data_IF_036079967550
#
_entry.id   IF_036079967550
#
_cell.length_a   1.000
_cell.length_b   1.000
_cell.length_c   1.000
_cell.angle_alpha   90.00
_cell.angle_beta   90.00
_cell.angle_gamma   90.00
#
_symmetry.space_group_name_H-M   'P 1'
#
loop_
_entity.id
_entity.type
_entity.pdbx_description
1 polymer ?
#
# COMPACT_ATOMS: atom_id res chain seq x y z
N UNK A 1 3.31 -3.12 33.32
CA UNK A 1 3.57 -2.17 31.90
C UNK A 1 2.67 -3.05 30.66
N UNK A 2 1.95 -1.35 30.31
CA UNK A 2 1.21 -1.64 29.23
C UNK A 2 1.44 -2.28 28.00
N UNK A 3 1.36 -3.17 26.99
CA UNK A 3 1.88 -3.59 25.95
C UNK A 3 1.87 -2.73 25.00
N UNK A 4 2.94 -2.25 24.14
CA UNK A 4 3.57 -1.32 23.61
C UNK A 4 2.23 -1.34 22.20
N UNK A 5 2.14 -0.09 21.93
CA UNK A 5 1.18 0.41 21.03
C UNK A 5 1.87 0.03 19.11
N UNK A 6 1.19 -1.56 18.82
CA UNK A 6 2.61 -1.49 17.11
C UNK A 6 1.50 -1.23 16.09
N UNK A 7 1.68 0.11 15.25
CA UNK A 7 1.55 -0.15 14.04
C UNK A 7 1.77 -0.50 12.68
N UNK A 8 1.09 -1.06 11.76
CA UNK A 8 1.33 -1.49 10.51
C UNK A 8 1.17 -0.31 9.20
N UNK A 9 2.18 -0.12 8.93
CA UNK A 9 1.78 0.53 7.60
C UNK A 9 2.11 -0.56 6.01
N UNK A 10 1.04 -0.45 5.32
CA UNK A 10 1.31 -1.07 3.98
C UNK A 10 1.07 0.09 3.11
N UNK A 11 1.95 0.10 2.04
CA UNK A 11 2.11 0.86 1.20
C UNK A 11 1.14 0.01 0.01
N UNK A 12 1.26 0.93 -1.42
CA UNK A 12 0.71 0.86 -2.42
C UNK A 12 1.80 0.48 -3.14
N UNK A 13 0.92 -0.42 -4.29
CA UNK A 13 1.76 -1.04 -5.68
C UNK A 13 0.79 -2.14 -6.40
N UNK A 14 -0.74 -1.98 -6.04
CA UNK A 14 -1.65 -2.92 -6.71
C UNK A 14 -1.17 -4.97 -6.42
N UNK A 15 -0.85 -5.56 -7.79
CA UNK A 15 -0.54 -7.16 -7.57
C UNK A 15 0.79 -7.69 -6.78
N UNK A 16 1.48 -6.38 -6.85
CA UNK A 16 2.73 -6.62 -5.97
C UNK A 16 2.62 -6.78 -4.21
N UNK A 17 1.24 -6.21 -3.90
CA UNK A 17 0.61 -6.34 -2.47
C UNK A 17 0.71 -7.71 -1.98
N UNK A 18 0.77 -8.90 -3.16
CA UNK A 18 0.71 -9.87 -2.20
C UNK A 18 1.87 -10.49 -1.47
N UNK A 19 3.20 -9.71 -1.90
CA UNK A 19 4.24 -9.13 -0.96
C UNK A 19 4.27 -9.06 0.57
N UNK A 20 3.43 -8.14 0.49
CA UNK A 20 2.88 -8.18 1.99
C UNK A 20 2.13 -8.84 2.77
N UNK A 21 1.74 -9.61 2.19
CA UNK A 21 0.88 -10.95 2.71
C UNK A 21 1.94 -11.75 3.28
N UNK A 22 2.97 -11.95 2.57
CA UNK A 22 4.03 -13.14 2.55
C UNK A 22 4.57 -12.78 3.84
N UNK A 23 4.55 -10.69 3.82
CA UNK A 23 5.34 -10.50 4.89
C UNK A 23 4.56 -11.00 6.37
N UNK A 24 3.24 -10.46 6.58
CA UNK A 24 2.69 -10.47 7.38
C UNK A 24 2.46 -12.01 8.15
N UNK A 25 2.10 -13.14 6.96
CA UNK A 25 2.07 -14.10 7.56
C UNK A 25 3.47 -15.09 7.87
N UNK A 26 4.57 -14.54 7.59
CA UNK A 26 6.05 -14.61 7.96
C UNK A 26 6.43 -14.46 9.52
N UNK A 27 5.73 -13.18 9.83
CA UNK A 27 5.94 -12.94 11.30
C UNK A 27 5.61 -13.20 11.84
N UNK A 28 3.49 -13.36 11.70
CA UNK A 28 3.02 -14.17 12.31
C UNK A 28 3.52 -15.97 12.69
N UNK A 29 4.36 -16.33 12.12
CA UNK A 29 4.94 -17.75 12.06
C UNK A 29 5.95 -17.76 12.61
N UNK A 30 6.88 -16.42 12.55
CA UNK A 30 7.74 -16.33 12.97
C UNK A 30 7.90 -15.87 14.37
N UNK A 31 6.75 -15.72 14.71
CA UNK A 31 6.48 -15.90 16.81
C UNK A 31 5.74 -16.23 17.36
N UNK A 32 4.63 -17.20 16.28
CA UNK A 32 4.40 -18.22 16.66
C UNK A 32 3.30 -18.10 17.36
N UNK A 33 2.20 -16.85 17.01
CA UNK A 33 1.18 -16.49 17.48
C UNK A 33 -0.08 -17.39 16.99
N UNK A 34 -0.83 -17.39 18.24
CA UNK A 34 -1.39 -18.57 18.51
C UNK A 34 -3.19 -17.69 18.25
N UNK A 35 -3.82 -18.08 17.44
CA UNK A 35 -5.40 -17.51 17.06
C UNK A 35 -5.81 -16.72 18.08
N UNK A 36 -6.06 -17.01 19.69
CA UNK A 36 -6.46 -16.55 20.21
C UNK A 36 -5.54 -15.56 21.33
N UNK A 37 -4.79 -15.27 20.70
CA UNK A 37 -3.92 -14.13 21.51
C UNK A 37 -4.31 -12.90 21.30
N UNK A 38 -3.86 -11.49 21.82
CA UNK A 38 -3.78 -10.41 21.12
C UNK A 38 -3.50 -10.07 20.08
N UNK A 39 -3.93 -9.15 19.07
CA UNK A 39 -3.93 -8.74 17.97
C UNK A 39 -1.88 -8.01 18.18
N UNK A 40 -1.97 -8.38 16.61
CA UNK A 40 -0.09 -8.21 16.85
C UNK A 40 -0.10 -6.34 16.41
N UNK A 41 -1.25 -6.06 15.72
CA UNK A 41 -1.39 -4.38 15.55
C UNK A 41 -2.50 -3.98 15.88
N UNK A 42 -2.07 -2.90 16.78
CA UNK A 42 -3.33 -2.19 17.06
C UNK A 42 -3.55 -0.75 16.43
N UNK A 43 -2.66 0.11 15.69
CA UNK A 43 -3.24 1.15 14.90
C UNK A 43 -2.50 0.52 13.36
N UNK A 44 -3.44 0.63 12.41
CA UNK A 44 -3.45 0.10 10.62
C UNK A 44 -3.11 1.10 9.79
N UNK A 45 -2.41 1.27 9.00
CA UNK A 45 -2.73 2.23 7.66
C UNK A 45 -2.50 1.89 6.25
N UNK A 46 -3.04 1.78 5.59
CA UNK A 46 -2.65 1.39 4.24
C UNK A 46 -3.06 2.29 3.11
N UNK A 47 -2.32 2.60 1.57
CA UNK A 47 -2.66 3.02 0.63
C UNK A 47 -2.49 2.02 -0.40
N UNK A 48 -3.94 2.37 -1.53
CA UNK A 48 -3.96 1.64 -2.69
C UNK A 48 -3.99 -0.20 -2.34
N UNK A 49 -3.68 -1.27 -3.06
CA UNK A 49 -3.73 -2.38 -2.23
C UNK A 49 -3.24 -2.40 -0.71
N UNK A 50 -1.93 -1.73 -0.02
CA UNK A 50 -2.08 -1.62 1.20
C UNK A 50 -3.26 -1.58 2.17
N UNK A 51 -4.09 -0.51 1.59
CA UNK A 51 -5.60 -0.54 2.33
C UNK A 51 -6.42 -1.46 2.40
N UNK A 52 -6.34 -2.30 0.89
CA UNK A 52 -6.99 -3.26 0.58
C UNK A 52 -6.38 -4.64 1.77
N UNK A 53 -4.88 -5.03 2.14
CA UNK A 53 -4.26 -5.73 3.04
C UNK A 53 -4.90 -5.44 4.31
N UNK A 54 -4.55 -3.57 4.82
CA UNK A 54 -4.79 -3.36 5.96
C UNK A 54 -6.46 -3.46 6.24
N UNK A 55 -7.51 -3.48 5.43
CA UNK A 55 -8.45 -3.23 6.16
C UNK A 55 -8.87 -5.43 6.63
N UNK A 56 -8.30 -6.12 5.57
CA UNK A 56 -8.03 -7.48 6.30
C UNK A 56 -7.84 -7.49 7.81
N UNK A 57 -6.51 -6.97 7.94
CA UNK A 57 -5.89 -7.27 9.43
C UNK A 57 -6.56 -6.46 10.01
N UNK A 58 -7.43 -4.96 10.18
CA UNK A 58 -8.88 -4.81 10.97
C UNK A 58 -9.28 -6.14 11.36
N UNK A 59 -10.27 -6.27 10.01
CA UNK A 59 -11.56 -6.85 10.49
C UNK A 59 -11.23 -8.66 11.00
N UNK A 60 -9.61 -8.59 10.86
CA UNK A 60 -9.48 -10.33 11.41
C UNK A 60 -8.50 -10.11 12.67
N UNK A 61 -8.43 -8.74 13.33
CA UNK A 61 -7.72 -8.69 14.80
C UNK A 61 -8.52 -9.31 16.03
N UNK A 62 -9.60 -9.74 15.91
CA UNK A 62 -9.85 -10.22 16.69
C UNK A 62 -9.59 -11.78 16.85
N UNK A 63 -8.59 -12.50 16.21
CA UNK A 63 -7.29 -13.31 15.91
C UNK A 63 -6.26 -12.61 16.16
N UNK A 64 -5.26 -13.43 17.01
CA UNK A 64 -3.82 -12.75 17.27
C UNK A 64 -3.11 -13.12 15.60
N UNK A 65 -3.14 -13.87 15.11
CA UNK A 65 -2.46 -13.76 13.96
C UNK A 65 -3.23 -13.05 12.55
N UNK A 66 -4.08 -12.60 12.64
CA UNK A 66 -4.86 -11.61 11.85
C UNK A 66 -5.81 -12.54 10.56
N UNK A 67 -5.29 -13.98 10.88
CA UNK A 67 -5.65 -14.61 9.64
C UNK A 67 -4.94 -14.43 8.75
N UNK A 68 -3.85 -14.33 8.60
CA UNK A 68 -2.77 -14.17 7.53
C UNK A 68 -2.96 -15.30 6.76
N UNK A 69 -3.13 -16.64 7.06
CA UNK A 69 -3.34 -17.73 6.09
C UNK A 69 -4.18 -17.39 5.10
N UNK A 70 -5.34 -16.77 5.48
CA UNK A 70 -6.98 -17.06 4.95
C UNK A 70 -6.54 -15.77 3.95
N UNK A 71 -5.72 -14.41 4.20
CA UNK A 71 -5.54 -13.96 3.26
C UNK A 71 -4.44 -14.17 2.06
N UNK A 72 -3.46 -14.88 2.66
CA UNK A 72 -2.99 -15.76 1.43
C UNK A 72 -3.54 -16.62 0.76
N UNK A 73 -4.25 -17.00 1.31
CA UNK A 73 -5.30 -17.99 0.22
C UNK A 73 -6.33 -17.81 -0.53
N UNK A 74 -6.65 -16.41 0.20
CA UNK A 74 -7.59 -15.63 -1.43
C UNK A 74 -6.76 -14.77 -2.33
N UNK A 75 -5.54 -14.29 -1.78
CA UNK A 75 -4.75 -14.12 -3.15
C UNK A 75 -4.19 -15.14 -4.25
N UNK A 76 -3.58 -16.49 -3.41
CA UNK A 76 -3.46 -17.43 -3.99
C UNK A 76 -4.25 -18.19 -4.81
N UNK A 77 -6.21 -17.55 -4.82
CA UNK A 77 -7.35 -17.81 -5.73
C UNK A 77 -7.85 -16.75 -6.96
N UNK A 78 -6.80 -15.64 -7.00
CA UNK A 78 -6.94 -14.55 -7.94
C UNK A 78 -6.37 -15.35 -9.24
N UNK A 79 -7.71 -15.18 -9.69
CA UNK A 79 -7.87 -15.13 -11.48
C UNK A 79 -7.92 -13.97 -12.72
N UNK A 80 -6.55 -14.15 -13.27
CA UNK A 80 -6.58 -12.86 -13.87
C UNK A 80 -8.00 -12.50 -15.01
N UNK A 81 -8.28 -13.25 -15.21
CA UNK A 81 -9.33 -12.91 -16.44
C UNK A 81 -10.68 -12.72 -15.83
N UNK A 82 -11.26 -12.92 -14.30
CA UNK A 82 -12.16 -12.84 -13.31
C UNK A 82 -11.85 -11.45 -13.04
N UNK A 83 -11.03 -10.74 -12.65
CA UNK A 83 -10.81 -9.90 -11.81
C UNK A 83 -10.22 -8.96 -12.29
N UNK A 84 -9.26 -8.80 -13.68
CA UNK A 84 -8.92 -7.70 -14.65
C UNK A 84 -9.89 -7.87 -16.02
N UNK A 85 -11.04 -7.09 -16.03
CA UNK A 85 -11.26 -7.59 -17.78
C UNK A 85 -11.46 -5.50 -18.16
N UNK A 86 -10.86 -5.92 -19.66
CA UNK A 86 -10.60 -4.57 -20.35
C UNK A 86 -12.10 -4.00 -20.69
N UNK A 87 -12.23 -2.95 -20.52
CA UNK A 87 -13.31 -2.28 -21.22
C UNK A 87 -13.01 -1.42 -22.62
N UNK A 88 -13.57 -2.30 -23.25
CA UNK A 88 -13.78 -2.28 -24.64
C UNK A 88 -14.22 -0.83 -25.17
N UNK A 89 -15.61 -0.50 -24.60
CA UNK A 89 -16.14 0.42 -24.50
C UNK A 89 -15.80 1.82 -24.26
N UNK A 90 -14.71 1.77 -22.53
CA UNK A 90 -13.62 2.60 -22.72
C UNK A 90 -12.67 2.86 -23.51
N UNK A 91 -12.16 1.91 -24.65
CA UNK A 91 -10.61 2.05 -25.00
C UNK A 91 -11.32 3.02 -26.37
N UNK A 92 -12.56 2.67 -27.45
CA UNK A 92 -13.23 3.12 -28.34
C UNK A 92 -13.71 4.25 -28.18
N UNK A 93 -13.98 4.77 -27.06
CA UNK A 93 -14.49 6.04 -26.56
C UNK A 93 -13.11 7.31 -26.85
N UNK A 94 -11.62 6.42 -26.68
CA UNK A 94 -10.47 7.58 -26.71
C UNK A 94 -10.12 7.75 -28.12
N UNK A 95 -10.85 7.39 -29.51
CA UNK A 95 -10.50 7.37 -30.66
C UNK A 95 -11.48 8.57 -30.89
N UNK A 96 -12.46 9.20 -30.51
CA UNK A 96 -13.32 10.11 -30.41
C UNK A 96 -13.01 11.79 -29.82
N UNK A 97 -12.32 12.73 -30.14
CA UNK A 97 -12.40 13.57 -29.31
C UNK A 97 -13.69 14.77 -28.98
N UNK A 98 -14.61 14.46 -29.54
CA UNK A 98 -15.35 15.18 -29.80
C UNK A 98 -16.44 14.59 -28.74
N UNK A 99 -16.04 13.22 -28.05
CA UNK A 99 -16.62 12.55 -26.60
C UNK A 99 -16.35 13.21 -25.73
N UNK A 100 -15.12 13.81 -25.81
CA UNK A 100 -14.52 14.24 -24.37
C UNK A 100 -15.21 15.44 -23.65
N UNK A 101 -16.05 15.78 -24.39
CA UNK A 101 -17.10 17.38 -23.96
C UNK A 101 -18.18 16.57 -23.57
N UNK A 102 -18.60 15.65 -23.96
CA UNK A 102 -19.89 15.10 -23.13
C UNK A 102 -19.89 14.76 -21.90
N UNK A 103 -20.31 15.27 -20.75
CA UNK A 103 -20.33 14.63 -19.48
C UNK A 103 -21.02 13.17 -19.05
N UNK A 104 -20.37 12.06 -18.94
CA UNK A 104 -20.86 11.41 -18.44
C UNK A 104 -21.64 11.51 -17.03
N UNK A 105 -23.31 11.07 -17.38
CA UNK A 105 -23.51 11.30 -15.82
C UNK A 105 -23.34 10.20 -15.57
N UNK A 106 -22.87 9.96 -14.03
CA UNK A 106 -22.09 9.22 -13.08
C UNK A 106 -23.89 8.20 -12.34
N UNK A 107 -24.11 7.20 -13.36
CA UNK A 107 -25.82 6.34 -12.72
C UNK A 107 -24.72 5.45 -11.74
N UNK A 108 -23.56 5.41 -11.60
CA UNK A 108 -23.23 3.93 -10.67
C UNK A 108 -22.26 4.56 -9.36
N UNK A 109 -22.13 5.97 -9.01
CA UNK A 109 -21.16 6.39 -8.04
C UNK A 109 -19.63 6.33 -8.62
N UNK A 110 -19.27 5.93 -9.75
CA UNK A 110 -17.83 5.79 -10.44
C UNK A 110 -17.72 7.10 -11.56
N UNK A 111 -17.01 7.98 -11.84
CA UNK A 111 -16.84 8.59 -12.38
C UNK A 111 -15.41 8.78 -13.57
N UNK A 112 -15.60 8.60 -14.82
CA UNK A 112 -14.23 8.67 -15.99
C UNK A 112 -14.67 6.81 -16.35
N UNK A 113 -14.06 7.47 -17.74
CA UNK A 113 -13.26 6.38 -18.32
C UNK A 113 -11.91 5.38 -18.00
N UNK A 114 -12.37 3.89 -17.74
CA UNK A 114 -11.07 3.55 -17.29
C UNK A 114 -10.78 2.49 -18.41
N UNK A 115 -9.67 1.85 -18.30
CA UNK A 115 -9.16 0.88 -19.69
C UNK A 115 -9.43 -0.53 -18.70
N UNK A 116 -9.92 -0.93 -17.86
CA UNK A 116 -10.17 -1.67 -17.18
C UNK A 116 -11.69 -1.75 -16.19
N UNK A 117 -11.92 -2.77 -16.21
CA UNK A 117 -13.12 -3.01 -15.46
C UNK A 117 -13.22 -3.21 -14.10
N UNK A 118 -14.01 -2.52 -13.02
CA UNK A 118 -13.33 -2.82 -11.39
C UNK A 118 -14.20 -3.71 -11.14
N UNK A 119 -14.81 -4.30 -11.47
CA UNK A 119 -16.19 -4.96 -10.99
C UNK A 119 -15.95 -6.54 -10.66
N UNK A 120 -14.83 -7.07 -10.65
CA UNK A 120 -14.79 -8.17 -10.75
C UNK A 120 -13.71 -8.07 -8.98
N UNK A 121 -12.56 -7.01 -9.05
CA UNK A 121 -11.91 -6.67 -7.75
C UNK A 121 -12.70 -5.89 -6.75
N UNK A 122 -13.98 -4.83 -6.96
CA UNK A 122 -14.99 -4.72 -6.47
C UNK A 122 -15.87 -5.67 -5.68
N UNK A 123 -16.04 -6.83 -6.14
CA UNK A 123 -16.81 -7.91 -5.43
C UNK A 123 -16.46 -8.81 -4.77
N UNK A 124 -14.76 -8.71 -5.31
CA UNK A 124 -13.68 -9.42 -4.14
C UNK A 124 -13.50 -8.74 -2.95
N UNK A 125 -13.34 -7.27 -3.09
CA UNK A 125 -13.15 -6.53 -1.99
C UNK A 125 -14.67 -6.63 -0.80
N UNK A 126 -15.81 -6.47 -1.69
CA UNK A 126 -16.87 -7.20 -0.59
C UNK A 126 -17.11 -8.22 0.21
N UNK A 127 -16.90 -9.39 -0.52
CA UNK A 127 -16.69 -10.60 -0.41
C UNK A 127 -16.32 -10.90 1.03
N UNK A 128 -14.73 -10.38 0.65
CA UNK A 128 -13.74 -11.26 1.28
C UNK A 128 -13.36 -10.79 2.33
N UNK A 129 -13.74 -9.11 2.69
CA UNK A 129 -13.62 -8.43 3.95
C UNK A 129 -14.88 -8.45 4.61
N UNK A 130 -14.62 -8.77 5.81
CA UNK A 130 -16.26 -8.53 6.54
C UNK A 130 -16.06 -7.62 7.40
N UNK A 131 -16.65 -6.30 6.48
CA UNK A 131 -16.31 -4.83 7.15
C UNK A 131 -17.30 -4.91 8.87
N UNK A 132 -18.36 -5.96 8.75
CA UNK A 132 -19.14 -5.43 10.31
C UNK A 132 -18.60 -6.33 11.61
N UNK A 133 -17.49 -6.73 11.13
CA UNK A 133 -16.11 -7.56 11.66
C UNK A 133 -15.06 -6.55 12.14
N UNK A 134 -14.80 -5.74 10.88
CA UNK A 134 -14.03 -4.58 11.30
C UNK A 134 -14.75 -3.58 12.49
N UNK A 135 -15.91 -3.12 12.01
CA UNK A 135 -16.26 -2.49 13.05
C UNK A 135 -16.15 -2.44 14.39
N UNK A 136 -16.37 -4.11 14.50
CA UNK A 136 -16.69 -4.33 16.07
C UNK A 136 -15.44 -4.24 16.47
N UNK A 137 -14.43 -4.82 15.61
CA UNK A 137 -13.19 -4.54 16.16
C UNK A 137 -12.24 -3.16 16.60
N UNK A 138 -12.58 -2.29 15.85
CA UNK A 138 -12.54 -0.87 16.05
C UNK A 138 -13.18 -0.46 17.34
N UNK A 139 -14.47 -1.02 17.29
CA UNK A 139 -15.90 0.06 18.40
C UNK A 139 -15.01 -0.96 20.02
N UNK A 140 -14.46 -2.20 19.96
CA UNK A 140 -14.31 -3.10 21.01
C UNK A 140 -12.36 -2.53 21.56
N UNK A 141 -11.94 -1.65 20.72
CA UNK A 141 -10.39 -1.47 21.13
C UNK A 141 -9.38 -2.37 20.42
N UNK A 142 -10.18 -3.44 19.96
CA UNK A 142 -8.80 -4.37 19.53
C UNK A 142 -8.04 -3.28 18.00
N UNK A 143 -8.14 -2.60 17.46
CA UNK A 143 -7.68 -1.78 16.35
C UNK A 143 -7.82 -0.55 17.05
N UNK A 144 -7.31 0.47 17.42
CA UNK A 144 -7.06 1.88 17.90
C UNK A 144 -7.60 2.70 16.69
N UNK A 145 -7.18 2.63 15.51
CA UNK A 145 -7.13 3.49 14.26
C UNK A 145 -6.69 2.49 12.91
N UNK A 146 -7.96 2.55 12.03
CA UNK A 146 -7.43 2.41 10.74
C UNK A 146 -7.55 3.76 9.98
N UNK A 147 -6.64 3.69 9.31
CA UNK A 147 -6.41 5.02 8.34
C UNK A 147 -5.95 4.24 6.89
N UNK A 148 -7.06 5.10 6.06
CA UNK A 148 -6.89 4.82 4.34
C UNK A 148 -6.68 6.37 4.31
N UNK A 149 -5.79 6.28 2.99
CA UNK A 149 -5.27 6.95 2.38
C UNK A 149 -6.08 7.36 0.82
N UNK A 150 -7.08 8.68 0.79
CA UNK A 150 -7.10 8.78 -0.87
C UNK A 150 -6.52 10.38 -1.28
N UNK A 151 -6.75 10.44 -2.80
CA UNK A 151 -6.25 11.44 -3.07
C UNK A 151 -7.79 12.38 -3.41
N UNK A 152 -8.30 13.20 -3.26
CA UNK A 152 -9.37 14.21 -3.38
C UNK A 152 -9.20 14.90 -4.87
N UNK A 153 -9.87 14.45 -6.06
CA UNK A 153 -9.97 14.97 -7.38
C UNK A 153 -10.03 15.90 -7.69
N UNK A 154 -11.02 17.29 -7.31
CA UNK A 154 -11.17 18.69 -7.12
C UNK A 154 -10.39 19.24 -6.40
N UNK A 155 -9.24 18.81 -5.36
CA UNK A 155 -8.70 19.52 -5.11
C UNK A 155 -7.17 19.43 -4.72
N UNK A 156 -7.03 17.69 -5.49
CA UNK A 156 -5.47 17.70 -5.04
C UNK A 156 -5.17 17.04 -3.47
N UNK A 157 -6.09 17.14 -2.83
CA UNK A 157 -5.57 17.20 -1.42
C UNK A 157 -5.71 15.57 -0.87
N UNK A 158 -4.37 15.40 -0.51
CA UNK A 158 -4.57 13.76 0.18
C UNK A 158 -5.41 13.49 1.51
N UNK A 159 -6.49 12.95 1.21
CA UNK A 159 -7.73 13.07 2.57
C UNK A 159 -7.37 11.26 2.82
N UNK A 160 -7.39 11.44 4.77
CA UNK A 160 -7.09 10.28 5.17
C UNK A 160 -7.90 10.09 6.06
N UNK A 161 -9.19 8.53 5.60
CA UNK A 161 -10.34 8.41 5.93
C UNK A 161 -9.99 7.56 7.19
N UNK A 162 -10.41 8.12 8.75
CA UNK A 162 -9.64 7.59 9.66
C UNK A 162 -11.10 6.59 10.51
N UNK A 163 -11.18 5.26 10.25
CA UNK A 163 -12.03 4.52 11.63
C UNK A 163 -11.37 4.55 13.06
N UNK A 164 -11.81 5.60 13.75
CA UNK A 164 -10.90 5.43 15.53
C UNK A 164 -11.88 4.71 16.55
N UNK A 165 -11.49 4.44 17.47
CA UNK A 165 -11.89 3.40 18.32
C UNK A 165 -12.03 4.53 19.60
N UNK A 166 -13.03 3.81 20.47
CA UNK A 166 -14.27 5.19 21.20
C UNK A 166 -12.82 5.74 21.88
N UNK A 167 -12.79 7.43 22.64
CA UNK A 167 -11.64 7.53 23.05
C UNK A 167 -10.18 7.75 22.01
N UNK A 168 -10.42 7.38 21.41
CA UNK A 168 -9.19 7.57 20.31
C UNK A 168 -9.08 9.02 19.64
N UNK A 169 -8.11 9.67 19.52
CA UNK A 169 -8.11 10.89 19.13
C UNK A 169 -6.97 11.14 18.20
N UNK A 170 -7.30 11.48 16.66
CA UNK A 170 -5.88 11.55 15.99
C UNK A 170 -5.25 13.00 15.95
N UNK A 171 -3.89 12.93 16.29
CA UNK A 171 -3.44 14.42 16.71
C UNK A 171 -3.65 15.15 15.26
N UNK A 172 -3.98 16.52 15.06
CA UNK A 172 -4.30 16.99 13.74
C UNK A 172 -2.92 16.90 13.32
N UNK A 173 -2.97 17.32 11.55
CA UNK A 173 -2.40 17.33 10.54
C UNK A 173 -1.87 19.19 10.63
N UNK A 174 -0.57 19.91 10.33
CA UNK A 174 -0.55 20.83 9.78
C UNK A 174 0.19 21.17 8.33
N UNK A 175 -0.12 20.14 7.64
CA UNK A 175 0.24 19.47 6.60
C UNK A 175 -0.40 20.03 5.63
N UNK A 176 -0.47 21.37 4.87
CA UNK A 176 -1.31 22.05 4.07
C UNK A 176 -2.57 21.04 3.15
N UNK A 177 -1.42 20.57 2.21
CA UNK A 177 -2.20 19.21 1.71
C UNK A 177 -2.63 17.83 1.75
N UNK A 178 -2.90 17.77 3.44
CA UNK A 178 -3.25 16.72 4.06
C UNK A 178 -4.54 17.07 4.70
N UNK A 179 -5.70 15.98 4.65
CA UNK A 179 -6.80 16.31 5.45
C UNK A 179 -7.08 15.02 6.21
N UNK A 180 -7.65 14.78 7.74
CA UNK A 180 -7.40 13.95 8.40
C UNK A 180 -9.41 13.80 8.71
N UNK A 181 -10.10 13.03 8.17
CA UNK A 181 -11.13 13.23 8.06
C UNK A 181 -12.07 11.55 8.56
N UNK A 182 -12.63 11.51 10.05
CA UNK A 182 -13.39 10.76 10.56
C UNK A 182 -14.47 10.26 10.11
N UNK A 183 -14.70 8.87 9.38
CA UNK A 183 -15.58 7.96 8.71
C UNK A 183 -15.44 6.83 9.36
N UNK A 184 -16.83 6.17 9.05
CA UNK A 184 -16.64 4.68 9.06
C UNK A 184 -16.16 4.11 7.15
N UNK A 185 -15.42 3.64 7.50
CA UNK A 185 -14.50 3.44 6.34
C UNK A 185 -15.21 1.91 5.64
N UNK A 186 -15.74 1.77 4.66
CA UNK A 186 -16.39 0.80 3.48
C UNK A 186 -15.24 0.59 2.32
N UNK A 187 -16.15 -0.53 1.84
CA UNK A 187 -15.49 -1.17 0.53
C UNK A 187 -15.52 0.09 -0.52
N UNK A 188 -16.21 1.33 -0.82
CA UNK A 188 -15.86 2.55 -1.45
C UNK A 188 -14.66 3.13 -1.15
N UNK A 189 -14.38 3.81 0.39
CA UNK A 189 -13.40 4.07 1.18
C UNK A 189 -11.87 3.26 0.13
N UNK A 190 -12.04 2.04 0.41
CA UNK A 190 -10.32 1.17 0.21
C UNK A 190 -10.37 1.20 -1.52
N UNK A 191 -11.88 0.53 -1.70
CA UNK A 191 -11.33 0.79 -3.37
C UNK A 191 -10.87 2.12 -3.88
N UNK A 192 -11.55 4.05 -3.53
CA UNK A 192 -11.24 4.78 -3.63
C UNK A 192 -9.73 4.74 -3.53
N UNK A 193 -9.24 4.58 -2.57
CA UNK A 193 -7.41 4.35 -1.96
C UNK A 193 -7.17 3.58 -3.51
N UNK A 194 -7.48 2.60 -4.08
CA UNK A 194 -6.95 1.57 -4.77
C UNK A 194 -7.29 1.80 -6.39
N UNK A 195 -7.69 3.11 -6.95
CA UNK A 195 -8.43 3.68 -7.77
C UNK A 195 -7.77 4.69 -8.26
N UNK A 196 -6.27 3.55 -9.13
CA UNK A 196 -4.88 4.18 -9.80
C UNK A 196 -5.82 5.01 -11.18
N UNK A 197 -5.83 6.20 -11.59
CA UNK A 197 -5.91 7.21 -12.68
C UNK A 197 -5.62 6.56 -14.01
N UNK A 198 -6.68 6.64 -15.05
CA UNK A 198 -6.56 5.63 -16.12
C UNK A 198 -7.04 4.22 -16.50
N UNK A 199 -6.34 3.63 -14.91
CA UNK A 199 -6.43 2.29 -14.86
C UNK A 199 -7.88 1.90 -14.39
N UNK A 200 -8.32 2.56 -13.13
CA UNK A 200 -9.40 2.58 -12.32
C UNK A 200 -10.50 3.67 -12.70
N UNK A 201 -11.69 3.84 -12.70
CA UNK A 201 -12.75 4.79 -12.41
C UNK A 201 -12.97 5.68 -11.13
N UNK A 202 -12.12 6.93 -11.01
CA UNK A 202 -12.63 7.23 -9.88
C UNK A 202 -13.60 7.11 -8.76
N UNK A 203 -13.61 6.88 -7.51
CA UNK A 203 -14.66 6.69 -6.53
C UNK A 203 -15.64 7.74 -5.69
N UNK A 204 -16.56 7.74 -5.83
CA UNK A 204 -17.44 8.84 -5.19
C UNK A 204 -17.59 8.12 -3.38
N UNK A 205 -17.59 9.41 -3.02
CA UNK A 205 -18.03 9.24 -1.34
C UNK A 205 -18.25 10.27 -0.94
N UNK A 206 -19.41 10.07 -0.36
CA UNK A 206 -20.21 11.26 -0.36
C UNK A 206 -20.27 12.27 -1.55
N UNK A 207 -20.37 13.56 -1.69
CA UNK A 207 -20.27 14.02 -2.77
C UNK A 207 -18.95 14.89 -3.68
N UNK A 208 -17.63 14.23 -3.43
CA UNK A 208 -16.78 14.33 -3.77
C UNK A 208 -15.95 13.06 -3.98
N UNK A 209 -15.47 13.18 -5.22
CA UNK A 209 -14.56 11.90 -5.82
C UNK A 209 -13.03 12.04 -5.81
N UNK A 210 -12.52 10.57 -5.56
CA UNK A 210 -10.94 9.83 -4.64
C UNK A 210 -10.44 8.85 -6.02
N UNK A 211 -9.31 9.19 -6.13
CA UNK A 211 -8.59 8.47 -6.63
C UNK A 211 -7.31 7.87 -5.72
N UNK A 212 -6.68 6.85 -6.41
CA UNK A 212 -4.99 6.39 -5.30
C UNK A 212 -4.66 7.36 -5.09
N UNK A 213 -4.70 6.85 -3.57
CA UNK A 213 -3.53 7.94 -2.08
C UNK A 213 -1.90 8.02 -2.96
N UNK A 214 -1.60 6.68 -3.56
CA UNK A 214 -0.25 6.51 -3.43
C UNK A 214 0.20 7.19 -4.68
N UNK A 215 -0.35 8.28 -5.58
CA UNK A 215 0.07 9.71 -6.29
C UNK A 215 0.73 10.54 -5.56
N UNK A 216 0.40 10.90 -3.82
CA UNK A 216 0.74 11.59 -2.98
C UNK A 216 1.47 11.37 -1.78
N UNK A 217 0.96 10.18 -1.26
CA UNK A 217 1.06 9.29 -0.15
C UNK A 217 1.22 8.19 0.12
N UNK A 218 2.20 7.22 -0.44
CA UNK A 218 2.15 5.93 -0.64
C UNK A 218 2.57 5.06 0.56
N UNK A 219 3.20 5.57 2.28
CA UNK A 219 3.36 5.16 2.99
C UNK A 219 2.71 6.15 3.95
N UNK A 220 1.71 5.42 4.41
CA UNK A 220 1.32 6.45 6.03
C UNK A 220 1.53 6.54 6.79
N UNK A 221 3.48 6.57 7.23
CA UNK A 221 4.05 6.32 8.64
C UNK A 221 3.52 7.42 9.60
N UNK A 222 4.04 8.71 9.10
CA UNK A 222 3.09 9.73 10.20
C UNK A 222 1.56 9.60 10.46
N UNK A 223 0.59 9.51 9.98
CA UNK A 223 -0.39 9.38 11.13
C UNK A 223 -1.24 8.25 11.58
N UNK A 224 0.13 7.21 11.72
CA UNK A 224 0.28 5.86 12.64
C UNK A 224 0.82 6.08 13.69
N UNK A 225 1.90 6.98 13.84
CA UNK A 225 2.42 7.94 14.65
C UNK A 225 1.23 8.62 15.48
N UNK A 226 0.67 9.44 14.37
CA UNK A 226 -0.07 10.46 15.18
C UNK A 226 -1.71 9.74 16.34
N UNK A 227 -1.60 8.40 15.52
CA UNK A 227 -2.79 7.63 16.04
C UNK A 227 -2.33 6.96 17.67
N UNK A 228 -1.13 7.08 17.67
CA UNK A 228 0.08 6.75 19.28
C UNK A 228 0.37 5.85 18.56
N UNK A 229 0.50 4.73 17.84
CA UNK A 229 1.48 3.76 17.82
C UNK A 229 3.04 4.36 18.63
N UNK A 230 3.41 3.18 18.91
CA UNK A 230 4.92 2.78 19.78
C UNK A 230 5.76 2.48 18.72
N UNK A 231 5.39 1.59 18.15
CA UNK A 231 6.81 1.38 17.50
C UNK A 231 5.93 1.19 16.21
N UNK A 232 6.40 0.68 14.78
CA UNK A 232 5.65 0.49 13.67
C UNK A 232 6.54 -0.60 12.96
N UNK A 233 5.69 -1.79 11.98
CA UNK A 233 6.18 -2.28 11.05
C UNK A 233 5.61 -1.33 9.96
N UNK A 234 6.58 -2.13 8.94
CA UNK A 234 6.74 -0.96 7.62
C UNK A 234 6.33 -1.84 6.21
N UNK A 235 5.61 -2.35 5.83
CA UNK A 235 6.37 -2.86 4.73
C UNK A 235 6.15 -2.41 2.97
N UNK A 236 7.08 -1.94 2.57
CA UNK A 236 7.38 -1.45 1.31
C UNK A 236 7.32 -3.01 0.14
N UNK A 237 6.36 -2.02 -1.27
CA UNK A 237 6.81 -2.59 -2.36
C UNK A 237 7.98 -2.27 -2.99
N UNK A 238 9.12 -1.55 -2.62
CA UNK A 238 10.43 -0.90 -3.62
C UNK A 238 11.56 -1.97 -3.05
N UNK A 239 11.73 -2.47 -4.10
CA UNK A 239 13.42 -3.45 -4.08
C UNK A 239 14.41 -1.98 -3.65
N UNK A 240 15.34 -1.98 -2.98
CA UNK A 240 16.59 -0.63 -3.10
C UNK A 240 17.55 -1.60 -3.32
N UNK A 241 18.08 -1.58 -4.74
CA UNK A 241 19.46 -2.06 -5.37
C UNK A 241 19.79 -0.55 -4.77
N UNK A 242 21.12 -1.02 -3.93
CA UNK A 242 22.02 -0.23 -3.65
C UNK A 242 23.32 0.51 -4.96
N UNK A 243 23.25 -0.37 -5.67
CA UNK A 243 23.63 0.00 -6.92
C UNK A 243 23.15 1.37 -7.80
N UNK A 244 24.10 2.56 -7.56
CA UNK A 244 24.15 3.72 -8.31
C UNK A 244 24.08 3.08 -10.11
N UNK A 245 23.46 3.05 -10.76
CA UNK A 245 23.40 2.82 -11.86
C UNK A 245 24.61 3.37 -12.76
N UNK A 246 25.14 2.84 -13.38
CA UNK A 246 26.98 3.36 -14.23
C UNK A 246 25.69 3.92 -15.56
N UNK A 247 25.56 5.07 -15.17
CA UNK A 247 24.85 5.82 -16.84
C UNK A 247 25.67 5.91 -17.66
N UNK A 248 27.13 5.70 -17.50
CA UNK A 248 27.77 5.71 -19.01
C UNK A 248 27.35 4.07 -19.58
N UNK A 249 27.52 3.00 -18.76
CA UNK A 249 27.21 1.23 -19.23
C UNK A 249 25.69 1.81 -19.82
N UNK A 250 24.84 2.26 -19.35
CA UNK A 250 23.65 2.38 -19.58
C UNK A 250 23.19 3.13 -20.90
N UNK A 251 23.64 4.02 -20.93
CA UNK A 251 23.76 4.81 -22.42
C UNK A 251 23.96 4.34 -23.54
N UNK A 252 24.48 2.91 -23.80
CA UNK A 252 25.35 2.30 -24.81
C UNK A 252 24.29 1.69 -25.59
N UNK A 253 23.09 1.76 -25.66
CA UNK A 253 22.03 0.94 -26.42
C UNK A 253 20.90 1.62 -25.99
N UNK A 254 20.44 3.21 -26.09
CA UNK A 254 19.44 3.97 -25.81
C UNK A 254 18.47 3.60 -27.28
N UNK A 255 17.78 2.56 -27.40
CA UNK A 255 16.20 2.57 -27.75
C UNK A 255 15.05 3.73 -27.45
N UNK A 256 14.46 4.72 -28.41
CA UNK A 256 13.56 5.37 -28.09
C UNK A 256 12.60 4.83 -27.08
N UNK A 257 12.04 5.38 -25.76
CA UNK A 257 11.27 4.86 -25.11
C UNK A 257 9.97 4.64 -25.73
N UNK A 258 9.12 3.50 -25.54
CA UNK A 258 7.99 3.34 -26.06
C UNK A 258 6.88 3.72 -25.16
N UNK A 259 6.16 4.07 -25.30
CA UNK A 259 5.18 5.32 -24.61
C UNK A 259 4.78 4.54 -22.99
N UNK A 260 4.53 3.02 -23.73
CA UNK A 260 4.00 2.03 -22.22
C UNK A 260 5.09 2.13 -21.13
N UNK A 261 6.25 2.01 -21.77
CA UNK A 261 7.44 2.00 -20.86
C UNK A 261 7.31 3.40 -19.79
N UNK A 262 7.20 4.48 -20.18
CA UNK A 262 7.53 5.52 -20.23
C UNK A 262 6.14 5.83 -18.88
N UNK A 263 5.00 4.94 -19.35
CA UNK A 263 3.53 5.17 -18.53
C UNK A 263 4.07 4.26 -17.24
N UNK A 264 4.51 2.78 -17.09
CA UNK A 264 5.59 2.09 -16.23
C UNK A 264 6.18 2.72 -15.12
N UNK A 265 7.19 3.69 -15.92
CA UNK A 265 8.62 4.67 -15.28
C UNK A 265 7.46 5.92 -14.44
N UNK A 266 6.40 6.20 -14.88
CA UNK A 266 6.16 7.31 -14.42
C UNK A 266 5.09 6.50 -12.65
N UNK A 267 4.30 5.18 -13.22
CA UNK A 267 3.85 4.68 -11.65
C UNK A 267 5.14 4.17 -10.79
N UNK A 268 6.33 4.08 -11.36
CA UNK A 268 7.16 3.59 -10.38
C UNK A 268 7.59 4.84 -9.56
N UNK A 269 7.51 6.00 -10.57
CA UNK A 269 8.17 7.16 -9.46
C UNK A 269 7.06 7.71 -8.83
N UNK A 270 5.61 7.47 -9.36
CA UNK A 270 4.67 8.05 -8.41
C UNK A 270 4.08 7.35 -7.21
N UNK A 271 4.37 6.24 -7.71
CA UNK A 271 3.87 4.89 -6.28
C UNK A 271 5.07 4.64 -5.30
N UNK A 272 6.19 4.17 -5.49
CA UNK A 272 7.22 3.55 -5.39
C UNK A 272 8.21 5.03 -4.12
N UNK A 273 8.60 6.01 -5.26
CA UNK A 273 9.92 6.37 -4.88
C UNK A 273 9.86 7.27 -3.61
N UNK A 274 8.42 7.67 -3.42
CA UNK A 274 8.66 8.10 -1.65
C UNK A 274 8.14 7.63 -0.49
N UNK A 275 8.18 6.07 -0.50
CA UNK A 275 8.52 5.28 0.51
C UNK A 275 9.89 5.24 0.72
N UNK A 276 10.69 5.28 0.49
CA UNK A 276 12.24 5.07 0.97
C UNK A 276 12.48 6.31 1.47
N UNK A 277 12.46 7.99 0.75
CA UNK A 277 12.40 9.29 1.58
C UNK A 277 11.58 8.93 3.12
N UNK A 278 10.57 8.96 3.02
CA UNK A 278 10.04 8.86 4.01
C UNK A 278 10.69 8.07 5.74
N UNK A 279 10.91 6.70 4.95
CA UNK A 279 11.76 5.44 5.55
C UNK A 279 13.09 6.22 6.15
N UNK A 280 13.70 7.19 5.35
CA UNK A 280 15.19 7.70 5.85
C UNK A 280 15.18 8.94 6.55
N UNK A 281 13.95 9.91 6.38
CA UNK A 281 13.57 10.91 7.05
C UNK A 281 13.41 10.42 8.36
N UNK A 282 12.69 8.94 8.52
CA UNK A 282 12.17 8.55 10.24
C UNK A 282 13.61 8.05 10.72
N UNK A 283 14.44 7.08 9.48
CA UNK A 283 15.54 6.57 10.79
C UNK A 283 16.31 8.11 11.09
N UNK A 284 16.52 8.85 9.90
CA UNK A 284 17.45 9.84 10.79
C UNK A 284 16.82 10.76 11.46
N UNK A 285 15.86 11.03 12.08
CA UNK A 285 15.21 11.28 13.13
C UNK A 285 15.41 10.34 14.23
N UNK A 286 15.40 9.28 13.90
CA UNK A 286 15.41 8.29 15.50
C UNK A 286 16.84 8.56 15.60
N UNK A 287 17.86 8.34 14.54
CA UNK A 287 19.14 8.85 15.10
C UNK A 287 19.90 10.51 15.89
N UNK A 288 18.49 11.19 15.20
CA UNK A 288 18.81 12.70 15.99
C UNK A 288 18.39 12.44 17.52
N UNK A 289 17.52 12.02 17.58
CA UNK A 289 16.51 11.53 18.81
C UNK A 289 17.36 10.89 19.99
N UNK A 290 18.28 9.95 19.56
CA UNK A 290 18.89 9.20 19.85
C UNK A 290 20.34 9.93 20.58
N UNK A 291 21.20 10.26 19.86
CA UNK A 291 21.82 11.81 20.23
C UNK A 291 21.20 12.41 21.41
N UNK A 292 20.11 13.58 21.18
CA UNK A 292 19.39 13.88 21.94
C UNK A 292 19.27 13.60 23.51
N UNK A 293 18.33 12.47 23.31
CA UNK A 293 18.27 11.80 24.76
C UNK A 293 19.71 11.07 25.38
N UNK A 294 20.46 11.01 24.78
CA UNK A 294 21.62 10.82 25.38
C UNK A 294 22.54 12.13 26.01
N UNK A 295 22.33 13.23 25.35
CA UNK A 295 23.26 14.43 25.78
C UNK A 295 22.69 15.47 26.81
N UNK A 296 21.15 15.70 26.52
CA UNK A 296 20.27 16.56 26.34
C UNK A 296 20.27 16.37 28.37
N UNK A 297 20.08 17.16 29.61
CA UNK A 297 19.05 17.52 30.09
C UNK A 297 18.12 16.82 30.32
N UNK A 298 17.06 16.55 31.35
CA UNK A 298 15.57 16.66 31.45
C UNK A 298 14.78 17.99 30.95
N UNK A 299 15.75 19.20 31.75
CA UNK A 299 15.10 20.39 31.77
C UNK A 299 15.22 20.87 30.42
N UNK A 300 16.47 20.71 29.63
CA UNK A 300 16.95 21.26 28.10
C UNK A 300 15.88 20.15 27.46
N UNK A 301 15.79 19.03 27.35
CA UNK A 301 14.98 17.61 27.03
C UNK A 301 13.47 18.85 26.34
N UNK A 302 13.21 18.82 28.41
CA UNK A 302 11.59 19.63 27.79
C UNK A 302 11.51 20.82 27.60
N UNK A 303 12.20 21.89 27.14
CA UNK A 303 12.64 22.85 26.67
C UNK A 303 12.52 22.86 25.10
N UNK A 304 13.38 21.87 24.65
CA UNK A 304 13.50 21.09 23.06
C UNK A 304 11.87 20.49 22.82
N UNK A 305 10.98 19.53 23.42
CA UNK A 305 10.01 19.56 23.26
C UNK A 305 8.95 19.97 23.06
N UNK A 306 9.21 21.40 23.90
CA UNK A 306 7.87 22.91 24.03
C UNK A 306 7.93 23.26 22.52
N UNK A 307 9.59 23.66 22.04
CA UNK A 307 9.02 24.20 20.69
C UNK A 307 8.76 23.51 19.82
N UNK A 308 8.91 21.90 19.63
CA UNK A 308 8.94 21.11 18.70
C UNK A 308 7.27 20.81 18.82
N UNK A 309 6.19 21.00 19.52
CA UNK A 309 5.21 21.24 20.44
C UNK A 309 4.29 22.39 19.75
N UNK A 310 5.06 23.39 20.13
CA UNK A 310 4.47 25.03 19.46
C UNK A 310 4.66 24.89 18.28
N UNK A 311 5.48 24.44 17.32
CA UNK A 311 5.80 24.25 15.96
C UNK A 311 4.93 23.53 15.59
N UNK A 312 4.42 22.01 15.37
CA UNK A 312 3.93 21.46 14.62
C UNK A 312 3.28 20.49 15.16
N UNK A 313 2.80 20.54 16.81
CA UNK A 313 1.70 20.00 17.63
C UNK A 313 2.00 18.75 18.41
N UNK A 314 3.11 18.11 18.12
CA UNK A 314 3.73 17.15 18.73
C UNK A 314 5.27 16.77 19.02
N UNK A 315 5.91 16.39 20.14
CA UNK A 315 7.01 16.31 20.44
C UNK A 315 7.59 14.99 19.57
N UNK A 316 8.77 15.26 18.93
CA UNK A 316 9.35 13.93 18.42
C UNK A 316 10.07 12.82 19.75
N UNK A 317 9.66 11.96 19.23
CA UNK A 317 10.38 10.69 19.88
C UNK A 317 11.14 9.76 18.68
N UNK A 318 11.75 8.93 19.70
CA UNK A 318 12.28 7.70 18.87
C UNK A 318 11.28 6.63 18.81
N UNK A 319 11.00 6.12 17.54
CA UNK A 319 10.49 5.27 17.42
C UNK A 319 10.89 3.85 16.71
N UNK A 320 10.80 2.54 17.40
CA UNK A 320 11.31 1.56 16.93
C UNK A 320 10.34 0.71 15.57
N UNK A 321 11.38 1.02 14.45
CA UNK A 321 10.87 0.39 13.44
C UNK A 321 11.70 -0.59 12.98
N UNK A 322 10.63 -1.49 11.95
CA UNK A 322 11.21 -2.97 11.77
C UNK A 322 10.51 -2.73 10.09
N UNK A 323 11.01 -2.39 9.27
CA UNK A 323 10.49 -2.07 7.86
C UNK A 323 11.22 -3.45 6.71
N UNK A 324 10.63 -3.96 6.39
CA UNK A 324 10.51 -5.28 5.19
C UNK A 324 10.26 -4.31 3.50
N UNK A 325 11.47 -4.75 2.80
CA UNK A 325 11.63 -4.43 1.97
C UNK A 325 11.98 -5.68 0.39
N UNK A 326 11.57 -6.22 -0.50
CA UNK A 326 11.80 -7.53 -1.41
C UNK A 326 13.00 -7.64 -1.51
N UNK A 327 13.44 -8.95 -0.97
CA UNK A 327 14.87 -9.30 -1.68
C UNK A 327 15.05 -9.54 -2.52
N UNK A 328 14.24 -9.26 -3.78
CA UNK A 328 14.35 -9.39 -4.76
C UNK A 328 13.59 -8.08 -5.85
N UNK A 329 14.49 -7.91 -7.21
CA UNK A 329 13.28 -7.14 -7.88
C UNK A 329 12.23 -7.71 -8.36
N UNK A 330 10.66 -6.79 -7.79
CA UNK A 330 9.55 -7.61 -7.98
C UNK A 330 9.25 -7.63 -9.83
N UNK A 331 9.91 -6.54 -10.24
CA UNK A 331 9.54 -6.06 -11.74
C UNK A 331 10.28 -7.00 -12.20
N UNK A 332 11.55 -7.74 -12.45
CA UNK A 332 12.01 -8.35 -13.29
C UNK A 332 11.67 -9.67 -12.80
N UNK A 333 11.51 -10.16 -11.87
CA UNK A 333 10.21 -11.49 -11.42
C UNK A 333 9.13 -11.65 -12.28
N UNK A 334 8.24 -10.58 -12.45
CA UNK A 334 7.25 -10.46 -13.16
C UNK A 334 7.23 -10.33 -14.62
N UNK A 335 8.86 -9.76 -15.09
CA UNK A 335 9.12 -9.93 -16.72
C UNK A 335 9.32 -11.83 -17.05
N UNK A 336 9.97 -12.53 -15.81
CA UNK A 336 10.49 -14.10 -15.84
C UNK A 336 8.70 -14.61 -15.83
N UNK A 337 8.24 -14.38 -14.99
CA UNK A 337 7.08 -14.91 -15.08
C UNK A 337 5.70 -14.99 -16.15
N UNK A 338 5.99 -13.64 -16.27
CA UNK A 338 5.44 -13.38 -17.90
C UNK A 338 5.57 -14.22 -19.01
N UNK A 339 7.05 -14.57 -19.20
CA UNK A 339 7.85 -15.42 -20.37
C UNK A 339 7.39 -16.58 -20.32
N UNK A 340 7.73 -17.20 -18.83
CA UNK A 340 6.78 -18.58 -18.74
C UNK A 340 5.42 -19.11 -18.61
N UNK A 341 4.46 -18.38 -18.47
CA UNK A 341 2.97 -18.32 -18.88
C UNK A 341 2.25 -17.57 -19.85
N UNK A 342 2.94 -16.59 -19.99
CA UNK A 342 2.15 -16.01 -21.19
C UNK A 342 1.43 -16.57 -22.34
N UNK A 343 1.76 -18.46 -22.49
CA UNK A 343 1.27 -19.24 -23.65
C UNK A 343 -0.04 -19.48 -22.78
N UNK A 344 0.11 -19.64 -21.50
CA UNK A 344 -0.74 -20.59 -21.19
C UNK A 344 -2.46 -19.49 -21.25
N UNK A 345 -2.35 -18.61 -20.99
CA UNK A 345 -3.05 -17.51 -20.75
C UNK A 345 -3.71 -17.02 -21.79
N UNK A 346 -5.06 -17.60 -21.73
CA UNK A 346 -5.79 -17.07 -23.56
C UNK A 346 -6.44 -15.84 -23.13
N UNK A 347 -5.70 -14.88 -22.77
CA UNK A 347 -6.03 -13.31 -22.35
C UNK A 347 -6.79 -12.86 -23.61
N UNK A 348 -6.86 -13.08 -24.44
CA UNK A 348 -7.08 -12.16 -25.50
C UNK A 348 -6.19 -10.93 -26.31
N UNK A 349 -6.31 -10.29 -27.34
CA UNK A 349 -5.70 -9.66 -28.33
C UNK A 349 -4.66 -8.45 -27.34
N UNK A 350 -5.43 -7.48 -26.46
CA UNK A 350 -5.04 -6.28 -25.89
C UNK A 350 -4.20 -7.10 -24.85
N UNK A 351 -4.39 -8.14 -24.24
CA UNK A 351 -3.59 -8.51 -23.11
C UNK A 351 -2.44 -9.03 -23.57
N UNK A 352 -2.51 -9.96 -24.85
CA UNK A 352 -1.47 -10.48 -25.47
C UNK A 352 -0.44 -9.74 -25.89
N UNK A 353 -0.63 -8.35 -26.12
CA UNK A 353 0.14 -7.79 -26.80
C UNK A 353 0.83 -6.64 -25.70
N UNK A 354 0.23 -6.32 -24.94
CA UNK A 354 0.61 -5.61 -23.73
C UNK A 354 1.58 -6.42 -22.32
N UNK A 355 1.11 -7.52 -22.66
CA UNK A 355 2.21 -8.40 -21.45
C UNK A 355 2.86 -9.37 -22.32
N UNK A 356 2.93 -9.81 -23.80
CA UNK A 356 3.78 -9.71 -24.76
C UNK A 356 4.78 -8.84 -24.57
N UNK A 357 4.76 -7.64 -24.96
CA UNK A 357 5.84 -6.76 -25.33
C UNK A 357 6.77 -6.46 -23.66
N UNK A 358 6.21 -7.00 -22.64
CA UNK A 358 6.82 -7.63 -21.19
C UNK A 358 7.69 -8.54 -21.09
N UNK A 359 6.96 -9.54 -21.74
CA UNK A 359 7.78 -10.35 -21.88
C UNK A 359 9.07 -10.84 -23.11
N UNK A 360 8.49 -9.93 -24.24
CA UNK A 360 9.61 -10.10 -25.10
C UNK A 360 11.36 -9.37 -24.77
N UNK A 361 11.07 -8.47 -23.99
CA UNK A 361 12.05 -7.37 -23.99
C UNK A 361 12.78 -8.23 -22.48
N UNK A 362 13.89 -9.12 -22.32
CA UNK A 362 14.38 -9.36 -20.92
C UNK A 362 14.99 -8.85 -20.29
N UNK A 363 14.51 -7.85 -20.77
CA UNK A 363 15.27 -6.06 -20.04
C UNK A 363 14.40 -5.01 -18.83
N UNK A 364 13.85 -5.43 -18.05
CA UNK A 364 13.71 -4.72 -16.80
C UNK A 364 12.46 -3.45 -16.69
N UNK A 365 12.05 -3.08 -17.94
CA UNK A 365 11.67 -2.22 -17.90
C UNK A 365 10.01 -2.12 -18.40
N UNK A 366 9.80 -2.63 -18.90
CA UNK A 366 7.76 -3.30 -19.50
C UNK A 366 7.63 -3.71 -18.42
N UNK A 367 7.74 -4.43 -17.97
CA UNK A 367 7.72 -5.92 -16.63
C UNK A 367 7.12 -4.33 -15.19
N UNK A 368 7.23 -3.28 -15.20
CA UNK A 368 7.13 -2.47 -14.35
C UNK A 368 5.61 -1.93 -14.27
N UNK A 369 5.07 -1.97 -15.30
CA UNK A 369 3.46 -1.98 -15.30
C UNK A 369 3.02 -3.34 -15.48
N UNK A 370 3.90 -4.37 -16.08
CA UNK A 370 2.92 -6.07 -15.56
C UNK A 370 2.70 -5.86 -13.85
N UNK A 371 3.97 -5.85 -13.40
CA UNK A 371 3.83 -6.07 -12.11
C UNK A 371 2.91 -5.73 -10.87
N UNK A 372 2.19 -4.69 -11.74
CA UNK A 372 1.13 -3.73 -11.02
C UNK A 372 -0.07 -4.34 -10.92
N UNK A 373 0.01 -4.77 -12.34
CA UNK A 373 -1.66 -5.43 -12.96
C UNK A 373 -1.64 -6.96 -12.80
N UNK A 374 -0.77 -7.72 -12.45
CA UNK A 374 -0.67 -9.40 -12.25
C UNK A 374 -1.74 -9.58 -10.76
N UNK A 375 -3.02 -9.46 -10.99
CA UNK A 375 -3.19 -10.09 -10.23
C UNK A 375 -3.80 -12.24 -10.45
N UNK A 376 -2.77 -12.30 -10.31
CA UNK A 376 -2.68 -14.03 -10.95
C UNK A 376 -2.36 -14.58 -9.46
N UNK A 377 -2.75 -15.82 -9.15
CA UNK A 377 -2.45 -16.68 -7.91
C UNK A 377 -1.83 -16.99 -7.85
N UNK A 378 -1.22 -18.00 -9.16
CA UNK A 378 0.65 -18.10 -9.25
C UNK A 378 1.41 -17.35 -9.00
N UNK A 379 1.31 -15.91 -9.90
CA UNK A 379 1.95 -14.66 -9.22
C UNK A 379 2.28 -14.20 -7.63
N UNK A 380 1.05 -14.16 -7.33
CA UNK A 380 0.73 -13.82 -6.26
C UNK A 380 1.21 -15.38 -4.89
N UNK A 381 1.04 -16.15 -5.08
CA UNK A 381 1.95 -17.60 -4.30
C UNK A 381 3.55 -17.00 -4.74
N UNK A 382 4.04 -16.68 -5.64
CA UNK A 382 5.50 -16.25 -5.87
C UNK A 382 5.90 -15.05 -5.16
N UNK A 383 5.03 -14.36 -4.88
CA UNK A 383 5.77 -12.96 -4.24
C UNK A 383 5.17 -13.17 -2.24
N UNK A 384 4.22 -13.72 -2.14
CA UNK A 384 4.08 -14.56 -0.41
C UNK A 384 5.17 -15.44 -0.41
N UNK A 385 5.57 -16.55 -0.99
CA UNK A 385 6.36 -16.87 -0.40
C UNK A 385 7.92 -16.41 -0.05
N UNK A 386 8.01 -15.22 -1.28
CA UNK A 386 8.93 -14.24 -0.83
C UNK A 386 9.01 -13.87 -0.09
N UNK A 387 7.95 -13.02 0.21
CA UNK A 387 7.98 -11.99 1.35
C UNK A 387 7.87 -13.12 2.70
N UNK A 388 7.29 -14.49 3.04
CA UNK A 388 7.46 -14.87 4.16
C UNK A 388 9.10 -15.57 4.52
N UNK A 389 9.87 -15.76 3.12
CA UNK A 389 11.36 -16.26 3.51
C UNK A 389 12.03 -14.69 3.47
N UNK A 390 11.43 -13.58 3.80
CA UNK A 390 12.12 -12.29 4.01
C UNK A 390 12.29 -12.16 5.50
N UNK A 391 10.89 -12.28 5.92
CA UNK A 391 10.66 -12.06 7.52
C UNK A 391 10.71 -13.42 7.84
N UNK A 392 11.04 -14.28 7.73
CA UNK A 392 11.78 -15.65 8.41
C UNK A 392 13.67 -15.51 8.10
N UNK A 393 14.20 -14.61 7.51
CA UNK A 393 15.51 -14.89 7.75
C UNK A 393 15.87 -13.59 8.66
N UNK A 394 14.72 -12.65 8.73
CA UNK A 394 14.64 -11.43 10.15
C UNK A 394 14.33 -12.31 11.55
N UNK A 395 14.15 -13.62 11.74
CA UNK A 395 12.97 -14.20 12.53
C UNK A 395 13.67 -13.23 13.82
N UNK A 396 15.13 -13.51 14.56
CA UNK A 396 15.55 -12.60 15.43
C UNK A 396 15.01 -11.44 15.85
N UNK A 397 15.63 -10.77 14.81
CA UNK A 397 14.98 -9.03 14.75
C UNK A 397 13.59 -9.28 14.58
N UNK A 398 12.44 -9.59 14.60
CA UNK A 398 10.98 -10.10 14.54
C UNK A 398 11.02 -9.75 15.99
N UNK A 399 11.62 -10.98 16.78
CA UNK A 399 11.24 -11.42 18.26
C UNK A 399 12.25 -10.12 19.24
N UNK A 400 13.08 -9.77 18.74
CA UNK A 400 13.53 -8.32 19.77
C UNK A 400 12.66 -7.22 19.45
N UNK A 401 12.21 -6.89 18.30
CA UNK A 401 10.92 -5.94 18.12
C UNK A 401 9.76 -6.03 18.96
N UNK A 402 9.29 -7.17 19.03
CA UNK A 402 7.94 -7.37 19.51
C UNK A 402 8.26 -7.77 21.08
N UNK A 403 9.60 -8.12 22.02
CA UNK A 403 9.30 -8.49 22.90
C UNK A 403 9.80 -7.36 23.68
N UNK A 404 10.47 -5.94 23.30
CA UNK A 404 10.68 -4.55 23.78
C UNK A 404 9.71 -3.83 24.01
#
# INVERSE_FOLDING_TARGET
MSTPVVGLVLSGGGARGAYEVGVLAGIAEALGIAPDAAPLFQVVAGTSVGAVNGAWTVAHAHRGDHDFGGLADTWGQLDLKEHLRVDLTGLMGWSNPLRWFRRARPETGTIGRSVLDPSGIEALVARAIPFDTLYRNVDRGLVRAFIVAALHVGTGVTTLFTELAPGVVLAPTRHPRRLSRKDRITADHVLASAAIPALFPARRIGRSHFVDGSLRFNTPIAPVLRAGAERIVVISLKHEAYAVPDLEAAAGEEQYPDPLFLVGKLLNALLLDPVSYDLQVLDGLNRVMGVLDETLSPEERRRFDQVLIDSRGTAYRRVPTLAFEPSENISLLAGQYLAAHLHDWKLGLFYEWLLGKAAAKSATWESDLASYLLFDGGWANTLIAMGRRDAHARRDEIHDFFRR
#
